data_IF_648852272483
#
_entry.id   IF_648852272483
#
_cell.length_a   1.000
_cell.length_b   1.000
_cell.length_c   1.000
_cell.angle_alpha   90.00
_cell.angle_beta   90.00
_cell.angle_gamma   90.00
#
_symmetry.space_group_name_H-M   'P 1'
#
loop_
_entity.id
_entity.type
_entity.pdbx_description
1 polymer ?
#
# COMPACT_ATOMS: atom_id res chain seq x y z
N UNK A 1 -8.62 -20.42 -28.94
CA UNK A 1 -7.29 -21.24 -27.90
C UNK A 1 -6.93 -19.80 -27.09
N UNK A 2 -7.20 -20.30 -25.96
CA UNK A 2 -6.37 -19.70 -24.88
C UNK A 2 -5.01 -20.08 -24.33
N UNK A 3 -4.05 -18.53 -24.75
CA UNK A 3 -2.71 -18.01 -24.11
C UNK A 3 -2.34 -18.00 -23.07
N UNK A 4 -1.62 -18.36 -22.17
CA UNK A 4 -1.28 -18.28 -20.90
C UNK A 4 0.26 -18.13 -21.14
N UNK A 5 0.96 -16.83 -20.14
CA UNK A 5 2.10 -16.96 -20.13
C UNK A 5 2.08 -16.71 -18.67
N UNK A 6 3.38 -17.61 -18.18
CA UNK A 6 3.84 -17.88 -17.09
C UNK A 6 4.94 -17.71 -16.62
N UNK A 7 5.64 -16.48 -15.53
CA UNK A 7 6.58 -16.10 -15.04
C UNK A 7 6.99 -15.95 -13.78
N UNK A 8 7.74 -17.51 -13.20
CA UNK A 8 7.85 -17.75 -11.88
C UNK A 8 9.42 -17.25 -11.28
N UNK A 9 9.59 -16.98 -10.10
CA UNK A 9 11.20 -17.21 -9.63
C UNK A 9 12.16 -18.73 -10.36
N UNK A 10 13.14 -18.60 -10.62
CA UNK A 10 13.96 -19.66 -10.98
C UNK A 10 14.49 -20.04 -9.68
N UNK A 11 13.44 -20.77 -8.85
CA UNK A 11 13.54 -21.66 -7.59
C UNK A 11 12.49 -22.54 -7.31
N UNK A 12 12.80 -23.60 -6.15
CA UNK A 12 12.21 -24.81 -6.29
C UNK A 12 10.44 -24.41 -6.56
N UNK A 13 9.96 -23.37 -5.71
CA UNK A 13 8.89 -23.19 -5.10
C UNK A 13 8.21 -22.55 -6.29
N UNK A 14 9.15 -21.68 -7.25
CA UNK A 14 8.64 -20.91 -8.56
C UNK A 14 8.29 -22.17 -9.94
N UNK A 15 9.03 -23.04 -9.67
CA UNK A 15 8.91 -24.44 -10.71
C UNK A 15 7.80 -25.26 -10.23
N UNK A 16 7.53 -25.56 -9.14
CA UNK A 16 6.23 -25.84 -8.36
C UNK A 16 5.02 -25.00 -8.66
N UNK A 17 5.03 -23.56 -8.75
CA UNK A 17 3.68 -22.59 -8.80
C UNK A 17 4.04 -22.69 -10.40
N UNK A 18 4.88 -23.10 -11.34
CA UNK A 18 4.29 -22.95 -12.58
C UNK A 18 3.47 -24.35 -13.15
N UNK A 19 4.12 -25.39 -12.02
CA UNK A 19 3.61 -26.78 -12.58
C UNK A 19 1.99 -26.85 -12.40
N UNK A 20 1.45 -26.25 -11.15
CA UNK A 20 0.43 -26.07 -10.98
C UNK A 20 -0.33 -25.21 -11.48
N UNK A 21 -0.19 -23.71 -11.85
CA UNK A 21 -0.69 -22.84 -12.46
C UNK A 21 -0.75 -24.06 -14.30
N UNK A 22 -0.07 -24.39 -14.68
CA UNK A 22 -0.67 -25.24 -15.91
C UNK A 22 -1.09 -26.32 -15.35
N UNK A 23 -1.20 -27.71 -14.46
CA UNK A 23 -2.45 -28.25 -14.13
C UNK A 23 -3.88 -27.05 -14.30
N UNK A 24 -4.24 -26.13 -13.62
CA UNK A 24 -4.61 -26.02 -13.18
C UNK A 24 -5.06 -25.45 -14.75
N UNK A 25 -4.53 -24.10 -15.42
CA UNK A 25 -5.63 -23.87 -16.76
C UNK A 25 -5.72 -24.85 -17.55
N UNK A 26 -5.09 -26.20 -17.62
CA UNK A 26 -5.49 -27.69 -18.31
C UNK A 26 -6.32 -28.17 -17.83
N UNK A 27 -7.16 -28.50 -17.28
CA UNK A 27 -7.93 -28.55 -16.20
C UNK A 27 -9.32 -28.27 -16.55
N UNK A 28 -9.15 -26.16 -16.65
CA UNK A 28 -10.60 -25.30 -16.69
C UNK A 28 -10.07 -25.31 -18.56
N UNK A 29 -9.61 -25.60 -19.12
CA UNK A 29 -9.73 -25.23 -20.61
C UNK A 29 -9.16 -26.27 -21.69
N UNK A 30 -8.66 -27.57 -21.37
CA UNK A 30 -8.23 -28.46 -21.87
C UNK A 30 -7.71 -28.42 -23.20
N UNK A 31 -7.52 -28.88 -23.80
CA UNK A 31 -6.31 -29.32 -24.94
C UNK A 31 -6.37 -27.37 -25.69
N UNK A 32 -7.16 -26.63 -25.53
CA UNK A 32 -7.41 -25.19 -25.53
C UNK A 32 -6.70 -24.05 -25.41
N UNK A 33 -5.75 -25.05 -24.30
CA UNK A 33 -5.12 -23.85 -23.77
C UNK A 33 -3.65 -24.34 -24.14
N UNK A 34 -2.87 -23.21 -24.28
CA UNK A 34 -1.36 -22.83 -24.38
C UNK A 34 -0.67 -22.25 -23.53
N UNK A 35 0.17 -22.71 -22.30
CA UNK A 35 0.42 -22.27 -21.39
C UNK A 35 2.24 -22.26 -21.48
N UNK A 36 2.87 -21.45 -21.54
CA UNK A 36 4.50 -21.16 -21.92
C UNK A 36 4.70 -20.65 -20.51
N UNK A 37 5.84 -21.66 -20.16
CA UNK A 37 7.03 -20.85 -19.40
C UNK A 37 7.97 -19.82 -19.76
N UNK A 38 8.16 -18.71 -18.90
CA UNK A 38 8.81 -17.61 -18.90
C UNK A 38 10.00 -17.21 -18.33
N UNK A 39 10.44 -18.37 -17.21
CA UNK A 39 11.14 -18.04 -15.69
C UNK A 39 12.35 -18.01 -16.68
N UNK A 40 13.03 -17.99 -17.95
CA UNK A 40 14.39 -17.63 -17.86
C UNK A 40 14.45 -16.74 -18.89
N UNK A 41 12.99 -15.87 -19.29
CA UNK A 41 13.13 -14.70 -20.80
C UNK A 41 13.19 -13.47 -19.54
N UNK A 42 13.66 -12.47 -20.51
CA UNK A 42 13.61 -11.12 -20.58
C UNK A 42 12.43 -10.00 -20.15
N UNK A 43 13.33 -9.00 -20.18
CA UNK A 43 12.35 -7.88 -20.25
C UNK A 43 11.23 -7.75 -21.56
N UNK A 44 11.86 -8.12 -22.56
CA UNK A 44 10.89 -8.00 -23.93
C UNK A 44 9.94 -8.78 -23.99
N UNK A 45 10.27 -10.45 -23.72
CA UNK A 45 9.53 -11.30 -23.59
C UNK A 45 8.02 -10.70 -22.55
N UNK A 46 7.96 -10.53 -21.41
CA UNK A 46 7.45 -9.85 -20.27
C UNK A 46 6.13 -9.01 -21.57
N UNK A 47 7.26 -7.94 -22.05
CA UNK A 47 6.18 -6.39 -22.73
C UNK A 47 5.40 -7.36 -23.68
N UNK A 48 5.75 -8.36 -24.54
CA UNK A 48 5.22 -8.86 -25.48
C UNK A 48 4.06 -9.94 -25.09
N UNK A 49 4.60 -10.63 -23.88
CA UNK A 49 2.98 -11.31 -23.42
C UNK A 49 2.08 -10.49 -22.31
N UNK A 50 2.56 -9.27 -21.68
CA UNK A 50 1.62 -8.45 -21.44
C UNK A 50 0.75 -8.07 -22.62
N UNK A 51 0.69 -7.43 -23.93
CA UNK A 51 0.19 -7.33 -24.92
C UNK A 51 -0.60 -8.74 -25.32
N UNK A 52 0.04 -9.36 -25.78
CA UNK A 52 -0.63 -10.73 -26.61
C UNK A 52 -0.98 -11.59 -25.77
N UNK A 53 -0.74 -12.29 -24.53
CA UNK A 53 -1.18 -13.16 -24.17
C UNK A 53 -2.66 -12.85 -23.48
N UNK A 54 -3.67 -13.82 -23.53
CA UNK A 54 -5.07 -13.75 -22.85
C UNK A 54 -4.98 -13.97 -21.32
N UNK A 55 -4.17 -14.42 -20.89
CA UNK A 55 -3.61 -13.94 -19.48
C UNK A 55 -2.09 -14.05 -18.86
N UNK A 56 -1.38 -13.18 -18.32
CA UNK A 56 -0.07 -13.18 -17.57
C UNK A 56 -0.19 -13.75 -16.28
N UNK A 57 0.46 -14.58 -15.44
CA UNK A 57 0.96 -14.71 -14.10
C UNK A 57 2.14 -14.74 -13.83
N UNK A 58 2.41 -13.77 -13.01
CA UNK A 58 3.97 -12.96 -13.04
C UNK A 58 3.91 -13.34 -11.29
N UNK A 59 5.31 -14.12 -11.23
CA UNK A 59 5.45 -14.45 -8.97
C UNK A 59 6.52 -13.21 -9.16
N UNK A 60 5.66 -12.34 -8.43
CA UNK A 60 6.99 -11.02 -7.55
C UNK A 60 6.78 -11.29 -6.34
N UNK A 61 7.27 -12.68 -5.97
CA UNK A 61 8.00 -13.14 -4.87
C UNK A 61 9.61 -12.57 -4.62
N UNK A 62 10.06 -12.33 -3.66
CA UNK A 62 11.29 -11.48 -2.94
C UNK A 62 11.51 -12.66 -2.28
N UNK A 63 12.43 -13.74 -3.01
CA UNK A 63 12.34 -15.14 -2.40
C UNK A 63 14.31 -14.80 -1.44
N UNK A 64 15.03 -13.62 -2.23
CA UNK A 64 16.05 -13.23 -1.36
C UNK A 64 17.16 -12.26 -2.28
N UNK A 65 18.23 -11.77 -2.20
CA UNK A 65 19.26 -11.63 -3.10
C UNK A 65 19.19 -11.86 -4.58
N UNK A 66 18.92 -11.31 -5.63
CA UNK A 66 18.30 -11.75 -6.95
C UNK A 66 17.55 -13.22 -7.01
N UNK A 67 16.96 -13.26 -6.24
CA UNK A 67 16.21 -14.11 -6.26
C UNK A 67 14.62 -13.32 -6.46
N UNK A 68 14.85 -12.91 -7.33
CA UNK A 68 13.21 -12.15 -7.56
C UNK A 68 12.96 -11.72 -9.08
N UNK A 69 11.57 -11.76 -10.08
CA UNK A 69 11.96 -11.20 -11.42
C UNK A 69 11.55 -9.50 -11.41
N UNK A 70 11.81 -9.10 -10.89
CA UNK A 70 12.07 -7.23 -10.40
C UNK A 70 12.48 -6.68 -11.87
N UNK A 71 13.76 -7.20 -12.57
CA UNK A 71 14.10 -6.79 -13.60
C UNK A 71 13.64 -6.65 -15.07
N UNK A 72 12.13 -7.37 -15.15
CA UNK A 72 11.52 -7.62 -16.44
C UNK A 72 10.46 -6.98 -16.44
N UNK A 73 10.12 -6.13 -15.33
CA UNK A 73 8.30 -5.51 -15.22
C UNK A 73 8.61 -4.33 -15.95
N UNK A 74 7.46 -3.85 -16.38
CA UNK A 74 7.23 -2.44 -16.72
C UNK A 74 6.01 -1.94 -15.83
N UNK A 75 6.52 -0.39 -15.54
CA UNK A 75 5.22 0.03 -14.39
C UNK A 75 3.43 -0.63 -15.13
N UNK A 76 3.44 -0.08 -16.28
CA UNK A 76 2.31 0.02 -17.01
C UNK A 76 1.46 -1.22 -17.36
N UNK A 77 1.89 -2.57 -16.96
CA UNK A 77 1.85 -3.67 -17.27
C UNK A 77 1.12 -4.09 -15.61
N UNK A 78 1.07 -3.78 -15.01
CA UNK A 78 0.63 -3.84 -13.31
C UNK A 78 -1.14 -3.49 -13.51
N UNK A 79 -1.56 -2.35 -14.42
CA UNK A 79 -2.62 -1.71 -14.78
C UNK A 79 -3.60 -2.71 -15.79
N UNK A 80 -3.22 -3.58 -16.11
CA UNK A 80 -3.78 -4.52 -16.68
C UNK A 80 -4.21 -6.03 -16.10
N UNK A 81 -6.22 -5.79 -16.19
CA UNK A 81 -6.59 -6.73 -15.45
C UNK A 81 -6.26 -8.46 -15.91
N UNK A 82 -5.62 -8.67 -17.05
CA UNK A 82 -5.25 -9.98 -17.22
C UNK A 82 -3.93 -10.52 -16.79
N UNK A 83 -3.25 -9.15 -15.91
CA UNK A 83 -1.87 -9.44 -15.50
C UNK A 83 -1.72 -9.80 -13.86
N UNK A 84 -2.31 -11.27 -13.38
CA UNK A 84 -2.08 -11.51 -12.22
C UNK A 84 -0.47 -11.43 -11.34
N UNK A 85 -0.52 -10.43 -10.36
CA UNK A 85 0.55 -10.37 -9.75
C UNK A 85 -0.27 -11.46 -8.37
N UNK A 86 1.12 -12.44 -8.33
CA UNK A 86 1.25 -13.55 -7.25
C UNK A 86 2.90 -13.37 -6.19
N UNK A 87 2.53 -13.53 -5.19
CA UNK A 87 3.76 -13.96 -4.14
C UNK A 87 3.11 -14.74 -3.30
N UNK A 88 4.50 -15.60 -2.32
CA UNK A 88 4.58 -15.80 -1.37
C UNK A 88 4.03 -15.21 -0.37
N UNK A 89 5.16 -14.10 -0.22
CA UNK A 89 5.35 -13.16 0.30
C UNK A 89 4.68 -11.82 -0.40
N UNK A 90 4.55 -10.75 0.50
CA UNK A 90 4.01 -9.72 0.21
C UNK A 90 5.14 -8.45 -1.04
N UNK A 91 4.15 -8.16 -1.77
CA UNK A 91 5.14 -7.47 -2.88
C UNK A 91 5.66 -5.82 -2.23
N UNK A 92 6.53 -5.71 -3.29
CA UNK A 92 6.59 -4.36 -3.00
C UNK A 92 5.54 -2.85 -2.77
N UNK A 93 5.87 -2.38 -2.06
CA UNK A 93 4.87 -1.26 -1.46
C UNK A 93 4.27 -0.82 -2.98
N UNK A 94 5.17 -0.44 -3.96
CA UNK A 94 4.80 0.82 -5.14
C UNK A 94 4.35 -0.41 -6.61
N UNK A 95 4.19 -2.09 -5.60
CA UNK A 95 3.69 -2.50 -6.77
C UNK A 95 2.10 -3.19 -6.68
N UNK A 96 1.38 -3.00 -7.33
CA UNK A 96 0.27 -2.99 -7.10
C UNK A 96 -0.38 -3.37 -8.04
N UNK A 97 -1.35 -4.65 -8.31
CA UNK A 97 -2.11 -5.43 -9.06
C UNK A 97 -3.34 -4.71 -9.40
N UNK A 98 -4.03 -4.86 -10.39
CA UNK A 98 -5.55 -4.81 -11.03
C UNK A 98 -6.65 -5.56 -10.00
N UNK A 99 -5.78 -6.59 -9.64
CA UNK A 99 -6.77 -7.91 -9.13
C UNK A 99 -5.68 -7.95 -7.92
N UNK A 100 -6.68 -7.88 -7.08
CA UNK A 100 -6.55 -7.88 -4.94
C UNK A 100 -6.15 -9.24 -4.76
N UNK A 101 -5.35 -9.66 -3.75
CA UNK A 101 -5.14 -10.70 -2.91
C UNK A 101 -4.73 -12.13 -3.31
N UNK A 102 -3.62 -12.20 -4.78
CA UNK A 102 -3.00 -13.13 -5.29
C UNK A 102 -1.35 -12.57 -4.52
N UNK A 103 -1.42 -12.03 -3.62
CA UNK A 103 -0.11 -12.00 -2.78
C UNK A 103 -0.88 -11.38 -1.13
N UNK A 104 0.01 -12.73 -0.42
CA UNK A 104 -0.04 -12.13 1.24
C UNK A 104 -0.30 -10.41 1.61
N UNK A 105 -0.87 -10.09 2.85
CA UNK A 105 -0.99 -8.54 3.23
C UNK A 105 0.38 -8.76 4.27
N UNK A 106 0.82 -7.50 4.31
CA UNK A 106 2.30 -7.84 5.33
C UNK A 106 1.96 -7.88 6.93
N UNK A 107 2.51 -8.64 7.25
CA UNK A 107 4.05 -9.36 6.93
C UNK A 107 3.80 -10.78 6.73
N UNK A 108 2.52 -11.22 6.27
CA UNK A 108 2.38 -13.03 6.54
C UNK A 108 3.18 -13.10 4.71
N UNK A 109 2.64 -14.34 5.04
CA UNK A 109 3.26 -15.76 3.86
C UNK A 109 1.91 -16.15 3.70
N UNK A 110 2.51 -16.97 2.30
CA UNK A 110 1.20 -18.04 1.52
C UNK A 110 1.69 -18.85 0.61
N UNK A 111 1.18 -20.62 0.80
CA UNK A 111 1.70 -21.03 0.08
C UNK A 111 1.49 -21.07 -1.67
N UNK A 112 1.61 -22.11 -2.32
CA UNK A 112 1.30 -22.09 -3.33
C UNK A 112 0.40 -22.72 -4.02
N UNK A 113 -0.50 -23.47 -2.79
CA UNK A 113 -1.96 -23.80 -2.84
C UNK A 113 -2.65 -22.67 -2.90
N UNK A 114 -2.49 -21.93 -1.93
CA UNK A 114 -3.40 -20.39 -1.71
C UNK A 114 -3.34 -19.69 -3.17
N UNK A 115 -2.26 -19.62 -3.53
CA UNK A 115 -2.08 -18.78 -4.48
C UNK A 115 -2.80 -19.54 -5.81
N UNK A 116 -2.52 -20.78 -6.60
CA UNK A 116 -3.71 -21.35 -7.20
C UNK A 116 -5.25 -21.24 -7.15
N UNK A 117 -5.80 -21.64 -5.59
CA UNK A 117 -6.89 -21.61 -5.52
C UNK A 117 -7.29 -19.96 -5.42
N UNK A 118 -6.10 -18.98 -5.72
CA UNK A 118 -6.69 -17.94 -5.64
C UNK A 118 -7.11 -17.66 -7.33
N UNK A 119 -5.74 -18.10 -8.47
CA UNK A 119 -6.12 -18.07 -9.12
C UNK A 119 -7.42 -18.73 -10.10
N UNK A 120 -7.27 -19.86 -9.52
CA UNK A 120 -8.81 -20.62 -9.46
C UNK A 120 -10.16 -19.65 -9.85
N UNK A 121 -10.09 -18.81 -8.24
CA UNK A 121 -11.46 -18.29 -8.36
C UNK A 121 -11.32 -16.69 -9.29
N UNK A 122 -9.81 -16.55 -9.85
CA UNK A 122 -10.31 -15.05 -10.61
C UNK A 122 -10.62 -16.16 -12.20
N UNK A 123 -10.47 -17.48 -12.06
CA UNK A 123 -10.90 -17.62 -13.70
C UNK A 123 -12.26 -18.48 -14.00
N UNK A 124 -12.86 -18.62 -12.35
CA UNK A 124 -14.40 -19.71 -12.29
C UNK A 124 -15.15 -18.31 -11.54
N UNK A 125 -14.97 -17.21 -10.71
CA UNK A 125 -15.65 -16.79 -9.86
C UNK A 125 -16.55 -15.97 -10.64
N UNK A 126 -17.23 -14.96 -9.89
CA UNK A 126 -18.10 -14.19 -10.17
C UNK A 126 -17.77 -12.88 -11.37
N UNK A 127 -16.51 -12.41 -10.41
CA UNK A 127 -15.90 -11.72 -11.31
C UNK A 127 -14.43 -11.57 -12.55
N UNK A 128 -14.51 -13.32 -12.79
CA UNK A 128 -13.70 -13.57 -13.80
C UNK A 128 -13.38 -13.20 -14.76
N UNK A 129 -12.11 -13.35 -15.01
CA UNK A 129 -11.24 -12.66 -16.39
C UNK A 129 -11.98 -13.38 -17.34
N UNK A 130 -12.92 -13.02 -18.56
CA UNK A 130 -12.89 -13.08 -19.92
C UNK A 130 -11.71 -14.18 -20.89
N UNK A 131 -11.81 -14.85 -20.62
CA UNK A 131 -10.60 -15.58 -21.81
C UNK A 131 -11.31 -17.00 -22.81
N UNK A 132 -10.73 -16.74 -24.34
CA UNK A 132 -9.83 -15.52 -24.36
C UNK A 132 -9.89 -13.90 -24.79
N UNK A 133 -8.95 -13.62 -24.47
CA UNK A 133 -9.15 -11.69 -24.62
C UNK A 133 -9.38 -10.89 -25.44
N UNK A 134 -10.99 -10.77 -26.18
CA UNK A 134 -11.01 -10.19 -26.87
C UNK A 134 -10.17 -9.59 -28.13
N UNK A 135 -9.88 -9.08 -29.40
CA UNK A 135 -8.98 -8.78 -29.94
C UNK A 135 -8.93 -6.91 -29.96
N UNK A 136 -9.90 -6.52 -29.71
CA UNK A 136 -9.90 -4.83 -29.14
C UNK A 136 -9.21 -4.56 -27.80
N UNK A 137 -9.42 -5.59 -27.00
CA UNK A 137 -8.90 -5.09 -25.83
C UNK A 137 -7.46 -5.73 -25.26
N UNK A 138 -6.64 -6.49 -26.79
CA UNK A 138 -5.16 -6.47 -26.85
C UNK A 138 -4.80 -5.42 -27.96
N UNK A 139 -5.91 -4.42 -28.25
CA UNK A 139 -4.97 -2.86 -28.86
C UNK A 139 -5.52 -1.93 -27.92
N UNK A 140 -5.95 -2.00 -26.73
CA UNK A 140 -6.38 -0.54 -25.78
C UNK A 140 -5.14 -0.72 -25.21
N UNK A 141 -4.75 0.81 -24.79
CA UNK A 141 -3.62 1.11 -24.32
C UNK A 141 -4.44 1.06 -22.72
N UNK A 142 -3.23 0.70 -21.79
CA UNK A 142 -3.42 0.39 -20.42
C UNK A 142 -3.79 1.43 -19.74
N UNK A 143 -3.59 2.65 -19.83
CA UNK A 143 -4.26 3.72 -19.09
C UNK A 143 -5.80 3.85 -19.06
N UNK A 144 -6.34 3.44 -20.30
CA UNK A 144 -8.30 3.85 -19.92
C UNK A 144 -8.89 2.70 -19.83
N UNK A 145 -8.32 1.19 -19.69
CA UNK A 145 -8.64 0.60 -18.51
C UNK A 145 -8.51 1.02 -16.70
N UNK A 146 -7.73 1.71 -16.40
CA UNK A 146 -8.15 2.05 -15.09
C UNK A 146 -8.96 3.22 -14.79
N UNK A 147 -9.31 3.97 -15.44
CA UNK A 147 -10.34 5.07 -15.27
C UNK A 147 -11.74 4.31 -15.25
N UNK A 148 -12.25 3.65 -15.96
CA UNK A 148 -13.22 2.78 -16.53
C UNK A 148 -13.80 1.73 -14.88
N UNK A 149 -12.83 1.67 -14.20
CA UNK A 149 -12.62 1.03 -13.26
C UNK A 149 -13.54 1.94 -11.57
N UNK A 150 -12.36 3.18 -11.52
CA UNK A 150 -12.93 4.03 -10.63
C UNK A 150 -14.22 4.39 -10.71
N UNK A 151 -14.76 4.70 -11.98
CA UNK A 151 -15.78 4.82 -12.35
C UNK A 151 -16.78 3.75 -11.90
N UNK A 152 -16.98 2.04 -12.19
CA UNK A 152 -17.32 1.52 -12.06
C UNK A 152 -17.55 0.59 -10.36
N UNK A 153 -16.14 0.70 -9.50
CA UNK A 153 -16.22 0.80 -8.00
C UNK A 153 -17.38 1.86 -7.25
N UNK A 154 -17.54 3.28 -7.68
CA UNK A 154 -18.19 4.25 -7.32
C UNK A 154 -19.51 3.58 -7.76
N UNK A 155 -19.85 3.25 -8.79
CA UNK A 155 -20.57 2.66 -9.39
C UNK A 155 -21.61 1.76 -8.79
N UNK A 156 -21.28 1.14 -8.07
CA UNK A 156 -21.44 0.30 -7.29
C UNK A 156 -22.51 0.39 -5.76
N UNK A 157 -22.26 1.97 -5.43
CA UNK A 157 -23.03 2.14 -4.62
C UNK A 157 -22.95 1.59 -2.55
N UNK A 158 -23.06 2.37 -2.00
CA UNK A 158 -23.03 2.19 -0.37
C UNK A 158 -21.67 1.06 0.09
N UNK A 159 -20.35 2.09 -0.25
CA UNK A 159 -19.41 1.67 0.58
C UNK A 159 -19.09 2.12 1.88
N UNK A 160 -18.41 2.04 3.02
CA UNK A 160 -18.22 2.56 4.03
C UNK A 160 -16.58 2.39 4.23
N UNK A 161 -16.07 3.42 4.64
CA UNK A 161 -14.72 2.90 5.20
C UNK A 161 -14.57 3.51 6.45
N UNK A 162 -14.41 2.08 7.08
CA UNK A 162 -13.88 1.91 8.79
C UNK A 162 -13.39 2.37 9.25
N UNK A 163 -12.32 3.32 9.87
CA UNK A 163 -11.33 3.72 10.56
C UNK A 163 -11.29 3.32 12.00
N UNK A 164 -10.16 3.22 12.72
CA UNK A 164 -9.92 2.38 13.85
C UNK A 164 -8.80 2.31 14.53
N UNK A 165 -8.21 2.00 15.34
CA UNK A 165 -6.68 1.81 16.06
C UNK A 165 -7.19 0.34 16.26
N UNK A 166 -5.48 -0.35 16.34
CA UNK A 166 -5.32 -1.94 16.51
C UNK A 166 -6.19 -2.33 17.30
N UNK A 167 -6.04 -1.71 18.76
CA UNK A 167 -6.46 -1.97 20.21
C UNK A 167 -8.11 -2.06 19.74
N UNK A 168 -8.54 -1.76 18.66
CA UNK A 168 -10.05 -1.27 18.69
C UNK A 168 -10.47 -2.72 17.28
N UNK A 169 -9.62 -3.31 16.75
CA UNK A 169 -9.91 -4.09 15.81
C UNK A 169 -11.06 -4.61 15.88
N UNK A 170 -11.10 -5.65 17.43
CA UNK A 170 -12.52 -6.41 17.66
C UNK A 170 -13.78 -5.86 17.13
N UNK A 171 -13.59 -4.79 18.11
CA UNK A 171 -15.05 -3.62 17.66
C UNK A 171 -14.87 -3.42 16.23
N UNK A 172 -14.52 -3.10 15.70
CA UNK A 172 -14.50 -2.60 14.12
C UNK A 172 -14.62 -3.51 13.36
N UNK A 173 -14.33 -5.00 13.47
CA UNK A 173 -14.63 -6.21 13.32
C UNK A 173 -16.63 -6.81 12.89
N UNK A 174 -16.39 -6.22 14.53
CA UNK A 174 -18.24 -6.86 14.13
C UNK A 174 -18.67 -5.63 13.76
N UNK A 175 -18.68 -4.56 13.90
CA UNK A 175 -19.24 -3.22 13.09
C UNK A 175 -19.51 -3.64 11.57
N UNK A 176 -18.19 -3.49 11.00
CA UNK A 176 -17.93 -4.30 9.58
C UNK A 176 -19.27 -5.46 9.27
N UNK A 177 -19.13 -6.23 10.53
CA UNK A 177 -20.35 -7.47 10.26
C UNK A 177 -21.80 -7.04 10.76
N UNK A 178 -22.10 -6.49 11.23
CA UNK A 178 -23.05 -5.79 11.78
C UNK A 178 -23.73 -4.59 10.52
N UNK A 179 -22.88 -3.87 9.63
CA UNK A 179 -23.53 -2.90 8.42
C UNK A 179 -23.04 -3.88 7.32
N UNK A 180 -22.71 -4.86 7.18
CA UNK A 180 -22.75 -5.81 6.07
C UNK A 180 -24.39 -6.70 5.86
N UNK A 181 -24.31 -6.48 7.07
CA UNK A 181 -25.69 -7.51 7.72
C UNK A 181 -27.09 -6.24 7.42
N UNK A 182 -26.76 -5.05 7.91
CA UNK A 182 -27.99 -3.69 8.36
C UNK A 182 -28.67 -3.58 9.11
N UNK A 183 -27.81 -4.53 9.91
CA UNK A 183 -27.88 -4.16 11.70
C UNK A 183 -28.15 -2.79 12.35
N UNK A 184 -27.41 -2.14 12.00
CA UNK A 184 -26.85 -1.16 12.33
C UNK A 184 -28.02 0.44 11.82
N UNK A 185 -28.44 0.60 11.05
CA UNK A 185 -29.08 1.71 10.14
C UNK A 185 -30.61 1.01 9.46
N UNK A 186 -30.41 -0.33 8.91
CA UNK A 186 -31.30 -1.38 8.07
C UNK A 186 -30.88 -1.13 6.66
N UNK A 187 -29.70 -0.52 6.54
CA UNK A 187 -29.37 -0.73 4.72
C UNK A 187 -27.81 -1.53 4.92
N UNK A 188 -28.11 -2.55 4.60
CA UNK A 188 -26.58 -3.53 3.87
C UNK A 188 -26.07 -2.62 3.10
N UNK A 189 -24.53 -2.19 3.42
CA UNK A 189 -23.65 -1.54 3.10
C UNK A 189 -22.68 -2.42 2.79
N UNK A 190 -21.34 -2.48 1.81
CA UNK A 190 -19.90 -2.99 1.57
C UNK A 190 -19.17 -1.91 2.56
N UNK A 191 -18.31 -3.11 3.33
CA UNK A 191 -17.20 -2.39 4.46
C UNK A 191 -15.79 -2.53 4.13
N UNK A 192 -14.98 -1.58 3.38
CA UNK A 192 -13.44 -1.32 3.50
C UNK A 192 -13.20 -1.21 5.07
N UNK A 193 -12.63 -2.02 5.93
CA UNK A 193 -11.59 -2.52 6.70
C UNK A 193 -10.76 -2.86 6.63
N UNK A 194 -8.93 -2.64 6.51
CA UNK A 194 -8.11 -2.86 6.81
C UNK A 194 -7.37 -3.55 7.75
N UNK A 195 -7.15 -4.69 7.80
CA UNK A 195 -6.73 -5.62 9.45
C UNK A 195 -5.61 -4.87 10.17
N UNK A 196 -4.90 -5.06 10.82
CA UNK A 196 -3.98 -4.60 11.90
C UNK A 196 -2.58 -5.41 11.33
N UNK A 197 -1.79 -4.76 10.87
CA UNK A 197 -0.50 -5.06 10.04
C UNK A 197 -0.49 -5.06 8.16
N UNK A 198 -2.04 -5.32 7.73
CA UNK A 198 -2.28 -5.22 6.69
C UNK A 198 -1.19 -4.08 5.64
N UNK A 199 -1.18 -2.91 5.96
CA UNK A 199 -0.52 -1.30 5.71
C UNK A 199 0.57 -1.56 6.41
N UNK A 200 0.59 -1.94 7.97
CA UNK A 200 1.99 -0.82 8.46
C UNK A 200 0.92 -1.94 10.15
N UNK A 201 2.28 -2.24 10.60
CA UNK A 201 2.18 -2.87 12.04
C UNK A 201 2.16 -1.67 13.16
N UNK A 202 1.14 -1.33 14.22
CA UNK A 202 0.54 -0.11 14.90
C UNK A 202 2.23 0.57 15.68
N UNK A 203 3.35 -0.20 15.79
CA UNK A 203 4.81 0.55 16.44
C UNK A 203 5.67 0.73 15.42
N UNK A 204 5.35 0.34 14.24
CA UNK A 204 6.53 -0.09 13.29
C UNK A 204 7.02 1.55 12.79
N UNK A 205 8.20 1.93 13.04
CA UNK A 205 9.24 3.24 12.57
C UNK A 205 9.00 3.39 11.07
N UNK A 206 8.36 3.83 10.64
CA UNK A 206 8.33 4.51 9.16
C UNK A 206 8.71 6.07 8.93
N UNK A 207 9.32 5.99 7.42
CA UNK A 207 9.74 6.92 7.13
C UNK A 207 8.72 7.64 6.56
N UNK A 208 8.81 9.40 6.02
CA UNK A 208 7.78 10.25 5.76
C UNK A 208 6.91 9.18 4.79
N UNK A 209 8.17 8.95 3.76
CA UNK A 209 7.27 7.85 2.38
C UNK A 209 6.58 7.01 2.57
N UNK A 210 6.49 6.10 3.43
CA UNK A 210 6.39 5.14 4.04
C UNK A 210 5.04 5.43 4.60
N UNK A 211 4.39 6.08 5.12
CA UNK A 211 3.61 6.84 5.81
C UNK A 211 2.64 7.34 4.76
N UNK A 212 3.29 8.41 3.79
CA UNK A 212 2.35 8.98 2.68
C UNK A 212 1.81 7.79 1.82
N UNK A 213 2.96 6.48 1.70
CA UNK A 213 2.45 5.36 1.17
C UNK A 213 1.19 4.85 1.57
N UNK A 214 1.18 4.74 2.69
CA UNK A 214 0.15 4.12 3.41
C UNK A 214 -1.23 4.95 3.41
N UNK A 215 -0.72 5.74 3.64
CA UNK A 215 -2.37 7.40 3.23
C UNK A 215 -2.78 6.80 2.16
N UNK A 216 -1.74 7.24 0.74
CA UNK A 216 -2.13 7.11 -0.48
C UNK A 216 -3.17 5.99 -0.60
N UNK A 217 -2.92 4.05 -0.57
CA UNK A 217 -3.42 3.44 -0.27
C UNK A 217 -5.05 3.49 0.53
N UNK A 218 -4.50 4.56 1.59
CA UNK A 218 -6.20 4.36 2.45
C UNK A 218 -6.95 5.84 1.38
N UNK A 219 -6.01 6.68 0.78
CA UNK A 219 -6.94 7.63 0.10
C UNK A 219 -7.90 7.16 -1.09
N UNK A 220 -7.56 5.57 -1.32
CA UNK A 220 -8.31 5.17 -2.56
C UNK A 220 -9.35 5.25 -2.25
N UNK A 221 -9.55 4.14 -1.14
CA UNK A 221 -10.55 3.27 -0.23
C UNK A 221 -11.54 5.17 0.12
N UNK A 222 -11.25 5.95 1.15
CA UNK A 222 -11.77 7.17 1.40
C UNK A 222 -12.32 7.86 -0.02
N UNK A 223 -12.05 7.76 -1.23
CA UNK A 223 -12.28 8.55 -2.05
C UNK A 223 -13.81 7.79 -3.09
N UNK A 224 -13.25 6.10 -3.19
CA UNK A 224 -14.58 5.38 -3.37
C UNK A 224 -15.80 5.17 -2.08
N UNK A 225 -15.39 5.42 -1.33
CA UNK A 225 -16.65 5.74 0.06
C UNK A 225 -17.41 6.30 0.19
N UNK A 226 -18.64 6.39 0.31
CA UNK A 226 -20.06 7.71 0.85
C UNK A 226 -19.89 7.92 2.00
N UNK A 227 -19.69 6.67 2.92
CA UNK A 227 -19.85 7.18 4.19
C UNK A 227 -18.16 6.73 5.23
N UNK A 228 -17.38 7.88 5.87
CA UNK A 228 -16.42 7.68 6.22
C UNK A 228 -16.46 7.04 8.21
N UNK A 229 -16.67 6.18 8.55
CA UNK A 229 -16.97 5.70 9.80
C UNK A 229 -15.24 5.75 10.48
N UNK A 230 -15.91 6.17 12.10
CA UNK A 230 -14.69 6.73 12.77
C UNK A 230 -15.29 5.48 14.22
N UNK A 231 -14.46 4.90 14.87
CA UNK A 231 -14.77 3.87 16.19
C UNK A 231 -14.16 4.91 17.01
N UNK A 232 -15.23 5.48 18.03
CA UNK A 232 -14.54 6.71 18.83
C UNK A 232 -13.92 5.74 20.02
N UNK A 233 -12.57 5.63 20.34
CA UNK A 233 -11.90 5.27 21.00
C UNK A 233 -10.86 6.51 21.19
N UNK A 234 -10.19 6.68 22.87
CA UNK A 234 -9.46 7.68 23.05
C UNK A 234 -8.19 7.66 22.25
N UNK A 235 -7.53 6.13 22.13
CA UNK A 235 -6.25 5.91 21.60
C UNK A 235 -6.01 6.48 20.28
N UNK A 236 -7.86 6.66 19.27
CA UNK A 236 -8.15 7.26 18.21
C UNK A 236 -7.15 8.27 18.07
N UNK A 237 -7.63 9.50 18.95
CA UNK A 237 -6.93 10.98 18.79
C UNK A 237 -5.44 10.71 18.88
N UNK A 238 -5.01 9.50 19.22
CA UNK A 238 -3.48 9.50 19.78
C UNK A 238 -2.65 9.28 18.25
N UNK A 239 -3.21 8.95 17.03
CA UNK A 239 -2.40 8.13 16.10
C UNK A 239 -2.27 9.52 15.00
N UNK A 240 -0.69 9.20 14.61
CA UNK A 240 -0.62 10.48 13.52
C UNK A 240 -1.21 9.73 12.32
N UNK A 241 -1.76 8.63 11.70
CA UNK A 241 -2.55 7.57 10.45
C UNK A 241 -3.77 8.25 11.06
N UNK A 242 -4.55 8.43 12.07
CA UNK A 242 -6.26 9.21 12.33
C UNK A 242 -5.94 10.75 11.84
N UNK A 243 -4.51 11.62 12.11
CA UNK A 243 -5.31 12.75 11.69
C UNK A 243 -4.73 12.91 9.93
N UNK A 244 -3.90 12.06 9.47
CA UNK A 244 -4.11 11.41 7.87
C UNK A 244 -5.41 11.14 7.26
N UNK A 245 -6.22 10.30 8.16
CA UNK A 245 -7.23 10.19 7.39
C UNK A 245 -8.29 10.83 7.35
N UNK A 246 -8.51 11.65 8.38
CA UNK A 246 -9.30 13.19 8.67
C UNK A 246 -8.99 14.07 7.34
N UNK A 247 -7.64 14.43 6.97
CA UNK A 247 -7.07 15.14 6.30
C UNK A 247 -7.21 14.90 5.19
N UNK A 248 -7.14 13.67 4.72
CA UNK A 248 -7.41 13.23 3.54
C UNK A 248 -8.55 13.01 2.77
N UNK A 249 -9.44 12.69 3.58
CA UNK A 249 -10.95 12.91 3.60
C UNK A 249 -11.19 14.63 3.17
N UNK A 250 -10.84 15.51 3.97
CA UNK A 250 -10.55 16.84 3.86
C UNK A 250 -10.05 17.37 2.41
N UNK A 251 -9.48 16.56 2.42
CA UNK A 251 -8.61 17.05 0.69
C UNK A 251 -9.26 16.75 -0.32
N UNK A 252 -10.12 16.01 -0.16
CA UNK A 252 -11.17 15.30 -1.37
C UNK A 252 -12.41 15.81 -1.08
N UNK A 253 -12.79 16.76 -0.62
CA UNK A 253 -13.84 18.23 -0.25
C UNK A 253 -15.11 17.36 0.24
N UNK A 254 -14.21 16.13 1.85
CA UNK A 254 -15.68 15.81 2.50
C UNK A 254 -16.61 14.87 1.81
N UNK A 255 -16.53 14.62 0.47
CA UNK A 255 -17.50 13.70 -0.35
C UNK A 255 -17.91 12.61 0.56
N UNK A 256 -17.14 11.81 1.42
CA UNK A 256 -17.67 11.06 2.06
C UNK A 256 -18.22 11.76 3.60
N UNK A 257 -19.86 10.81 3.88
CA UNK A 257 -20.27 11.73 5.24
C UNK A 257 -19.97 10.87 6.38
N UNK A 258 -19.08 11.70 7.26
CA UNK A 258 -18.40 11.11 8.44
C UNK A 258 -19.22 11.12 9.99
N UNK A 259 -19.66 9.91 10.00
CA UNK A 259 -20.03 9.31 10.64
C UNK A 259 -19.03 8.82 12.03
N UNK A 260 -19.90 9.08 13.00
CA UNK A 260 -18.95 8.69 14.67
C UNK A 260 -19.39 7.12 15.48
N UNK A 261 -19.21 6.51 15.57
CA UNK A 261 -19.62 4.91 16.27
C UNK A 261 -18.67 5.14 17.53
N UNK A 262 -19.90 4.94 18.69
CA UNK A 262 -19.24 5.03 19.92
C UNK A 262 -19.66 3.59 20.73
N UNK A 263 -18.55 3.05 20.89
CA UNK A 263 -18.61 1.65 21.37
C UNK A 263 -18.87 1.36 22.61
N UNK A 264 -19.12 2.37 22.99
CA UNK A 264 -19.38 2.45 24.80
C UNK A 264 -21.58 2.02 24.63
N UNK A 265 -21.61 3.27 23.56
CA UNK A 265 -22.87 3.47 23.66
C UNK A 265 -23.59 2.35 22.25
N UNK A 266 -23.27 1.37 21.41
CA UNK A 266 -23.41 1.32 20.40
C UNK A 266 -24.21 1.99 18.85
N UNK A 267 -24.18 3.00 19.33
CA UNK A 267 -24.70 4.14 18.56
C UNK A 267 -23.87 4.46 17.31
N UNK A 268 -24.57 4.97 16.71
CA UNK A 268 -23.41 5.50 15.32
C UNK A 268 -24.31 7.39 15.56
N UNK A 269 -23.50 8.04 15.34
CA UNK A 269 -23.94 9.41 14.78
C UNK A 269 -23.54 10.47 14.21
N UNK A 270 -24.19 11.88 13.46
CA UNK A 270 -23.18 12.33 12.59
C UNK A 270 -21.79 12.80 13.21
N UNK A 271 -20.96 13.18 12.86
CA UNK A 271 -19.25 13.61 13.74
C UNK A 271 -19.39 14.90 13.80
N UNK A 272 -18.66 14.79 15.30
CA UNK A 272 -19.17 16.96 15.76
C UNK A 272 -17.78 17.40 15.00
N UNK A 273 -17.85 18.78 15.29
CA UNK A 273 -16.78 19.56 14.66
C UNK A 273 -15.14 19.04 15.37
N UNK A 274 -14.99 18.34 15.71
CA UNK A 274 -13.45 17.99 16.38
C UNK A 274 -12.86 16.88 15.33
N UNK A 275 -13.87 16.52 14.52
CA UNK A 275 -13.47 15.21 13.05
C UNK A 275 -13.43 16.43 11.89
N UNK A 276 -13.90 17.46 12.07
CA UNK A 276 -13.91 18.49 10.65
C UNK A 276 -12.08 19.27 10.48
N UNK A 277 -12.03 18.74 9.50
CA UNK A 277 -10.70 19.14 9.33
C UNK A 277 -10.72 20.06 8.11
N UNK A 278 -9.81 21.15 8.37
CA UNK A 278 -10.00 22.38 7.32
C UNK A 278 -8.98 22.82 6.46
N UNK A 279 -8.61 22.81 5.40
CA UNK A 279 -7.23 22.84 4.50
C UNK A 279 -7.22 23.91 3.79
N UNK A 280 -6.09 25.22 4.12
CA UNK A 280 -5.42 25.87 3.14
C UNK A 280 -4.70 25.30 1.66
N UNK A 281 -4.93 26.45 0.91
CA UNK A 281 -4.97 26.05 -0.23
C UNK A 281 -3.39 25.76 -0.48
N UNK A 282 -2.11 26.33 0.42
CA UNK A 282 -1.03 25.85 0.65
C UNK A 282 -1.00 24.23 1.22
N UNK A 283 -1.76 23.50 2.15
CA UNK A 283 -2.01 22.58 2.57
C UNK A 283 -2.15 21.54 1.96
N UNK A 284 -3.43 22.01 0.44
CA UNK A 284 -4.12 21.17 -0.45
C UNK A 284 -2.65 20.52 -1.41
N UNK A 285 -2.23 21.99 -1.76
CA UNK A 285 -1.26 21.71 -2.77
C UNK A 285 -0.12 20.74 -1.96
N UNK A 286 0.79 21.01 -0.51
CA UNK A 286 1.56 20.04 -0.46
C UNK A 286 0.89 18.63 -0.33
N UNK A 287 -0.06 18.06 0.34
CA UNK A 287 -0.91 17.01 0.33
C UNK A 287 -0.74 16.04 -1.14
N UNK A 288 -1.11 16.89 -2.15
CA UNK A 288 -0.90 16.62 -3.61
C UNK A 288 0.41 16.37 -4.11
N UNK A 289 1.58 17.03 -3.60
CA UNK A 289 2.79 16.38 -3.82
C UNK A 289 2.66 15.48 -2.96
N UNK A 290 2.80 15.12 -1.85
CA UNK A 290 3.13 14.19 -1.29
C UNK A 290 2.90 12.68 -1.61
N UNK A 291 0.87 13.02 -2.10
CA UNK A 291 0.49 11.67 -2.77
C UNK A 291 0.61 11.09 -4.34
N UNK A 292 1.25 12.29 -5.10
CA UNK A 292 1.54 11.72 -6.62
C UNK A 292 3.31 11.43 -6.09
N UNK A 293 4.14 11.55 -4.68
CA UNK A 293 5.09 10.86 -5.20
C UNK A 293 5.19 10.10 -4.15
N UNK A 294 4.20 9.47 -3.16
CA UNK A 294 4.06 8.15 -2.53
C UNK A 294 3.20 7.02 -3.08
N UNK A 295 2.13 7.65 -3.89
CA UNK A 295 0.64 6.53 -4.09
C UNK A 295 1.87 5.55 -5.34
N UNK A 296 1.78 4.30 -5.07
CA UNK A 296 1.83 3.38 -5.54
C UNK A 296 1.46 3.33 -7.39
N UNK A 297 0.57 3.48 -7.38
CA UNK A 297 -0.05 3.45 -9.27
C UNK A 297 0.44 5.01 -9.79
N UNK A 298 1.08 5.29 -8.99
CA UNK A 298 1.52 6.94 -9.82
C UNK A 298 2.72 6.62 -9.95
N UNK A 299 3.72 5.54 -10.52
CA UNK A 299 5.36 5.70 -10.56
C UNK A 299 6.01 6.32 -9.73
N UNK A 300 5.91 6.74 -8.28
CA UNK A 300 6.31 8.04 -7.32
C UNK A 300 8.04 7.42 -7.43
N UNK A 301 8.53 6.22 -6.83
CA UNK A 301 9.85 6.19 -6.89
C UNK A 301 10.37 5.60 -7.85
N UNK A 302 9.58 5.85 -8.97
CA UNK A 302 10.13 5.34 -10.48
C UNK A 302 10.54 6.76 -11.02
N UNK A 303 9.49 7.69 -11.06
CA UNK A 303 9.83 9.30 -11.33
C UNK A 303 11.15 9.69 -10.42
N UNK A 304 11.30 9.07 -9.36
CA UNK A 304 12.40 10.11 -8.21
C UNK A 304 13.87 8.97 -8.86
N UNK A 305 14.23 7.95 -9.48
CA UNK A 305 14.98 7.61 -10.00
C UNK A 305 15.47 8.54 -11.17
N UNK A 306 14.67 8.77 -11.81
CA UNK A 306 14.51 9.68 -13.45
C UNK A 306 15.04 11.35 -12.52
N UNK A 307 14.65 11.50 -11.77
CA UNK A 307 14.75 12.75 -11.04
C UNK A 307 15.76 12.83 -10.58
N UNK A 308 16.70 11.80 -9.84
CA UNK A 308 17.91 11.86 -9.22
C UNK A 308 18.64 11.59 -10.56
N UNK A 309 18.25 10.94 -11.43
CA UNK A 309 19.60 10.74 -12.47
C UNK A 309 19.70 12.53 -13.54
N UNK A 310 18.53 13.16 -13.22
CA UNK A 310 18.62 14.39 -13.76
C UNK A 310 19.19 15.42 -13.38
N UNK A 311 19.18 15.29 -11.51
CA UNK A 311 20.38 16.38 -10.81
C UNK A 311 21.76 16.07 -11.40
N UNK A 312 21.93 14.52 -10.96
CA UNK A 312 23.58 14.01 -11.30
C UNK A 312 24.19 14.95 -13.15
N UNK A 313 22.76 15.01 -13.91
CA UNK A 313 23.90 15.63 -15.02
C UNK A 313 23.38 16.99 -14.83
N UNK A 314 23.31 17.57 -13.78
CA UNK A 314 23.04 19.58 -13.31
C UNK A 314 21.64 19.47 -14.02
N UNK A 315 21.00 18.82 -14.23
CA UNK A 315 19.55 19.79 -14.86
C UNK A 315 18.53 20.03 -13.64
N UNK A 316 18.83 19.65 -12.50
CA UNK A 316 17.91 20.24 -11.46
C UNK A 316 17.23 22.19 -11.06
N UNK A 317 18.15 22.19 -12.05
CA UNK A 317 17.87 23.97 -12.36
C UNK A 317 16.08 23.82 -13.03
N UNK A 318 16.11 23.21 -14.13
CA UNK A 318 15.17 22.85 -14.75
C UNK A 318 14.20 22.46 -14.37
N UNK A 319 13.87 21.73 -13.34
CA UNK A 319 12.91 21.06 -12.57
C UNK A 319 12.69 21.63 -10.98
N UNK A 320 12.07 22.69 -11.13
CA UNK A 320 11.89 23.32 -9.55
C UNK A 320 11.40 22.39 -8.88
N UNK A 321 10.26 21.54 -9.16
CA UNK A 321 9.93 20.55 -8.43
C UNK A 321 10.99 19.56 -7.43
N UNK A 322 12.08 19.29 -8.30
CA UNK A 322 13.13 18.51 -7.06
C UNK A 322 13.70 19.07 -6.16
N UNK A 323 13.92 20.43 -6.15
CA UNK A 323 13.91 21.22 -4.75
C UNK A 323 12.53 20.60 -3.99
N UNK A 324 11.78 20.04 -3.84
CA UNK A 324 10.73 19.77 -2.90
C UNK A 324 11.04 19.21 -2.03
N UNK A 325 11.12 18.94 -0.85
CA UNK A 325 11.27 17.77 0.13
C UNK A 325 10.73 16.49 -0.12
N UNK A 326 9.54 16.65 -0.45
CA UNK A 326 9.25 14.96 -1.03
C UNK A 326 10.32 14.18 -2.21
N UNK A 327 11.00 14.93 -2.47
CA UNK A 327 12.22 14.53 -3.60
C UNK A 327 13.71 14.76 -2.34
N UNK A 328 13.80 14.91 -0.83
CA UNK A 328 14.86 14.39 -0.17
C UNK A 328 15.18 13.38 0.53
N UNK A 329 16.56 12.73 0.77
CA UNK A 329 16.78 11.81 0.95
C UNK A 329 16.12 11.74 2.21
N UNK A 330 15.87 13.05 2.97
CA UNK A 330 15.02 13.14 4.73
C UNK A 330 14.02 12.17 4.42
N UNK A 331 12.66 12.76 3.62
CA UNK A 331 11.61 12.23 3.48
C UNK A 331 11.74 10.73 2.73
N UNK A 332 12.48 10.18 2.19
CA UNK A 332 12.77 8.60 1.51
C UNK A 332 13.46 7.92 2.74
N UNK A 333 14.33 8.10 3.62
CA UNK A 333 14.83 7.27 4.20
C UNK A 333 15.08 7.53 5.88
N UNK A 334 14.89 9.36 6.35
CA UNK A 334 14.50 9.05 7.51
C UNK A 334 13.08 8.44 8.52
N UNK A 335 13.73 7.54 9.34
CA UNK A 335 12.74 6.77 10.39
C UNK A 335 11.97 7.97 11.58
N UNK A 336 10.71 7.74 11.33
CA UNK A 336 10.10 8.56 12.37
C UNK A 336 9.44 7.68 13.60
N UNK A 337 10.35 7.83 14.71
CA UNK A 337 9.94 7.19 16.28
C UNK A 337 8.31 7.79 16.51
N UNK A 338 7.39 7.28 16.96
CA UNK A 338 6.09 7.43 17.27
C UNK A 338 6.48 7.41 18.56
N UNK A 339 6.48 8.51 19.53
CA UNK A 339 7.07 8.51 21.39
C UNK A 339 5.27 8.61 21.63
N UNK A 340 5.06 7.61 22.32
CA UNK A 340 3.50 7.59 23.22
C UNK A 340 3.43 8.51 24.43
N UNK A 341 4.54 8.86 25.23
CA UNK A 341 4.40 10.09 25.94
C UNK A 341 4.99 10.93 25.40
N UNK A 342 5.08 11.83 24.02
CA UNK A 342 5.26 13.02 23.77
C UNK A 342 3.96 13.61 23.20
N UNK A 343 2.77 12.47 23.07
CA UNK A 343 1.77 12.40 22.68
C UNK A 343 0.30 12.54 24.13
N UNK A 344 0.24 14.30 24.39
CA UNK A 344 -0.77 14.29 24.96
C UNK A 344 -2.11 14.58 24.98
N UNK A 345 -2.55 13.45 23.93
CA UNK A 345 -3.71 13.26 23.60
C UNK A 345 -4.81 14.28 22.99
N UNK A 346 -5.91 13.81 23.07
CA UNK A 346 -7.24 15.12 22.02
C UNK A 346 -6.52 16.56 22.42
N UNK A 347 -6.19 17.22 23.62
CA UNK A 347 -6.02 18.36 23.79
C UNK A 347 -4.88 19.05 23.31
N UNK A 348 -4.12 18.28 23.16
CA UNK A 348 -2.25 18.75 23.19
C UNK A 348 -2.00 19.38 21.80
N UNK A 349 -2.66 19.01 20.69
CA UNK A 349 -2.16 19.32 19.32
C UNK A 349 -3.70 19.37 18.63
N UNK A 350 -4.17 20.73 18.75
CA UNK A 350 -4.87 21.32 18.13
C UNK A 350 -4.68 21.53 16.43
N UNK A 351 -5.35 20.40 15.57
CA UNK A 351 -5.63 20.50 14.33
C UNK A 351 -4.15 21.53 13.42
N UNK A 352 -2.87 20.92 14.22
CA UNK A 352 -1.61 21.32 13.22
C UNK A 352 -1.20 20.62 12.07
N UNK A 353 -1.87 20.62 11.11
CA UNK A 353 -2.13 20.43 9.99
C UNK A 353 -0.42 20.59 9.04
N UNK A 354 0.12 21.45 9.60
CA UNK A 354 1.41 22.06 8.69
C UNK A 354 2.76 21.02 9.29
N UNK A 355 2.19 21.05 10.86
CA UNK A 355 3.07 20.55 11.74
C UNK A 355 3.46 18.74 10.84
N UNK A 356 2.18 18.13 10.72
CA UNK A 356 1.91 16.99 10.33
C UNK A 356 2.40 16.64 8.70
N UNK A 357 1.84 17.76 7.96
CA UNK A 357 1.82 17.73 6.57
C UNK A 357 4.00 17.79 6.03
N UNK A 358 4.50 18.62 6.95
CA UNK A 358 6.40 18.64 7.39
C UNK A 358 7.02 17.57 8.30
N UNK A 359 6.07 16.78 8.75
CA UNK A 359 6.75 15.43 9.40
C UNK A 359 7.06 16.01 11.17
N UNK A 360 6.82 17.16 11.19
CA UNK A 360 7.37 17.91 12.33
C UNK A 360 6.34 18.03 13.47
N UNK A 361 5.10 16.49 13.38
CA UNK A 361 4.52 16.64 14.16
C UNK A 361 4.72 16.21 15.15
N UNK A 362 4.66 16.84 16.37
CA UNK A 362 5.01 16.61 18.19
C UNK A 362 5.11 15.44 18.51
N UNK A 363 4.48 14.08 17.95
CA UNK A 363 4.77 12.98 18.51
C UNK A 363 5.73 12.31 17.58
N UNK A 364 6.47 12.54 16.61
CA UNK A 364 6.71 12.07 15.26
C UNK A 364 8.27 12.82 15.30
N UNK A 365 9.28 11.56 16.20
CA UNK A 365 10.29 12.28 16.24
C UNK A 365 11.58 11.45 15.35
N UNK A 366 11.95 12.61 14.26
CA UNK A 366 12.96 11.92 13.57
C UNK A 366 13.96 11.14 13.89
N UNK A 367 15.07 9.68 13.75
CA UNK A 367 15.56 8.87 14.50
C UNK A 367 16.86 8.79 13.25
N UNK A 368 17.83 8.56 13.86
CA UNK A 368 19.50 8.12 12.69
C UNK A 368 18.77 6.79 12.46
N UNK A 369 18.80 6.17 11.46
CA UNK A 369 19.16 4.98 10.75
C UNK A 369 20.15 3.85 11.53
N UNK A 370 21.62 4.77 11.86
CA UNK A 370 22.36 4.24 12.16
C UNK A 370 21.86 3.83 14.17
N UNK A 371 21.32 4.51 14.58
CA UNK A 371 20.53 4.43 15.83
C UNK A 371 20.23 3.33 16.53
N UNK A 372 19.06 3.16 15.27
CA UNK A 372 18.06 1.85 15.15
C UNK A 372 18.85 0.50 14.92
N UNK A 373 19.58 0.83 14.53
CA UNK A 373 20.63 -0.99 13.99
C UNK A 373 21.50 -0.89 15.08
N UNK A 374 21.93 0.09 15.63
CA UNK A 374 22.26 0.03 16.96
C UNK A 374 21.89 -0.97 17.98
N UNK A 375 20.54 0.50 18.32
CA UNK A 375 19.68 -0.85 19.80
C UNK A 375 19.24 -1.63 19.05
N UNK A 376 18.77 -2.29 17.75
CA UNK A 376 18.23 -3.16 17.76
C UNK A 376 19.39 -4.52 18.04
N UNK A 377 20.69 -4.42 16.93
CA UNK A 377 21.35 -5.13 17.26
C UNK A 377 22.05 -5.45 18.65
N UNK A 378 22.48 -4.79 19.65
CA UNK A 378 23.13 -4.08 20.66
C UNK A 378 22.14 -4.51 22.01
N UNK A 379 20.91 -4.69 21.64
CA UNK A 379 19.42 -4.92 22.19
C UNK A 379 19.66 -3.23 23.71
N UNK A 380 20.30 -2.39 23.16
CA UNK A 380 19.99 -1.05 24.38
C UNK A 380 18.80 -0.77 23.94
N UNK A 381 17.95 0.15 24.83
CA UNK A 381 16.77 0.90 24.73
C UNK A 381 17.36 2.31 23.58
N UNK A 382 17.02 2.78 23.07
CA UNK A 382 16.68 3.67 22.16
C UNK A 382 15.88 4.73 23.01
N UNK A 383 16.47 6.34 23.26
CA UNK A 383 15.68 7.13 23.91
C UNK A 383 14.72 7.82 22.92
N UNK A 384 13.68 8.47 23.37
CA UNK A 384 13.03 9.69 22.56
C UNK A 384 13.92 10.67 22.46
N UNK A 385 14.04 10.92 21.16
CA UNK A 385 14.62 12.18 20.53
C UNK A 385 13.84 13.43 20.89
N UNK A 386 13.13 13.33 21.72
CA UNK A 386 12.37 15.12 22.22
C UNK A 386 13.54 15.18 23.93
N UNK A 387 13.78 16.21 24.20
CA UNK A 387 14.65 16.59 25.30
C UNK A 387 12.99 16.41 26.45
N UNK A 388 12.52 17.31 25.50
CA UNK A 388 10.86 17.53 27.07
C UNK A 388 10.22 16.58 26.86
N UNK A 389 10.53 15.04 26.24
CA UNK A 389 9.34 13.99 26.68
C UNK A 389 8.97 13.71 27.75
N UNK A 390 7.74 13.63 28.42
CA UNK A 390 7.17 13.04 29.89
C UNK A 390 7.92 11.70 30.36
N UNK A 391 9.03 11.70 30.93
CA UNK A 391 9.04 10.67 31.95
C UNK A 391 10.54 9.77 31.03
N UNK A 392 11.31 10.89 30.37
CA UNK A 392 12.01 10.37 29.06
C UNK A 392 12.16 8.69 28.44
N UNK A 393 10.82 8.44 27.99
CA UNK A 393 10.93 6.99 27.14
C UNK A 393 11.71 6.98 26.75
N UNK A 394 11.91 5.20 26.95
CA UNK A 394 12.83 4.76 26.14
C UNK A 394 12.22 3.49 25.32
N UNK A 395 12.87 2.73 24.28
CA UNK A 395 12.03 1.61 23.32
C UNK A 395 13.37 0.89 23.17
N UNK A 396 12.96 -0.33 23.26
CA UNK A 396 13.41 -1.79 22.96
C UNK A 396 12.71 -1.85 21.58
N UNK A 397 13.82 -1.65 20.31
CA UNK A 397 13.79 -2.11 19.19
C UNK A 397 14.21 -3.22 18.19
N UNK A 398 13.20 -3.85 17.87
CA UNK A 398 12.84 -5.10 16.83
C UNK A 398 12.69 -5.03 15.47
N UNK A 399 13.65 -5.63 14.91
CA UNK A 399 14.13 -6.35 13.52
C UNK A 399 12.48 -6.83 13.00
N UNK A 400 12.11 -6.24 12.18
CA UNK A 400 10.75 -7.05 11.39
C UNK A 400 11.27 -7.26 10.12
N UNK A 401 10.28 -8.42 8.98
CA UNK A 401 10.50 -8.48 8.03
C UNK A 401 10.40 -7.21 6.97
N UNK A 402 11.64 -7.05 6.39
CA UNK A 402 12.11 -6.34 5.20
C UNK A 402 10.85 -5.72 4.15
N UNK A 403 10.40 -4.53 4.67
CA UNK A 403 9.89 -4.11 2.86
C UNK A 403 10.80 -3.91 1.96
N UNK A 404 10.07 -3.98 0.67
CA UNK A 404 10.89 -3.74 -0.43
C UNK A 404 10.17 -2.60 -1.38
N UNK A 405 11.03 -1.89 -2.15
CA UNK A 405 10.38 -0.72 -3.05
C UNK A 405 11.03 -1.09 -4.35
N UNK A 406 10.33 -1.14 -5.48
CA UNK A 406 10.42 -1.84 -6.83
C UNK A 406 11.11 -0.20 -7.85
N UNK A 407 12.09 0.15 -8.26
CA UNK A 407 12.72 0.35 -9.13
C UNK A 407 12.58 -0.06 -10.74
N UNK A 408 12.42 0.53 -11.73
CA UNK A 408 12.47 0.00 -12.78
C UNK A 408 13.97 0.60 -13.27
N UNK A 409 14.57 -0.11 -13.61
CA UNK A 409 16.13 0.23 -13.79
C UNK A 409 16.15 0.93 -15.01
N UNK A 410 16.81 2.76 -14.83
CA UNK A 410 17.36 2.88 -15.93
C UNK A 410 18.92 2.51 -16.12
N UNK A 411 19.27 2.04 -16.81
CA UNK A 411 20.70 1.32 -17.50
C UNK A 411 21.58 1.47 -16.63
N UNK A 412 22.23 0.63 -16.36
CA UNK A 412 23.53 -0.13 -15.29
C UNK A 412 23.59 -0.87 -14.82
N UNK A 413 24.96 -1.68 -14.16
CA UNK A 413 25.26 -3.13 -14.29
C UNK A 413 25.30 -3.85 -12.68
N UNK A 414 25.09 -2.00 -12.14
CA UNK A 414 24.81 -2.30 -10.58
C UNK A 414 23.30 -1.73 -9.97
N UNK A 415 22.63 -1.35 -10.31
CA UNK A 415 21.44 -1.27 -9.95
C UNK A 415 20.26 -2.45 -9.79
N UNK A 416 20.18 -3.09 -8.64
CA UNK A 416 19.03 -3.35 -8.40
C UNK A 416 18.17 -3.21 -8.48
N UNK A 417 17.00 -3.63 -9.23
CA UNK A 417 15.33 -3.50 -9.44
C UNK A 417 14.52 -3.37 -8.27
N UNK A 418 15.01 -3.72 -6.90
CA UNK A 418 14.43 -3.95 -5.74
C UNK A 418 15.90 -3.88 -4.88
N UNK A 419 15.00 -2.96 -4.07
CA UNK A 419 15.75 -2.47 -2.99
C UNK A 419 15.01 -2.73 -1.85
N UNK A 420 15.60 -3.62 -0.70
CA UNK A 420 14.80 -3.81 0.86
C UNK A 420 15.42 -2.51 1.57
N UNK A 421 13.89 -2.52 2.45
CA UNK A 421 13.60 -1.60 3.29
C UNK A 421 14.04 -2.17 4.27
N UNK A 422 15.29 -1.56 5.75
CA UNK A 422 14.66 -2.55 7.26
C UNK A 422 13.84 -2.15 7.49
N UNK A 423 13.15 -2.59 8.45
CA UNK A 423 11.53 -2.15 9.23
C UNK A 423 12.08 -2.48 10.27
N UNK A 424 11.68 -1.49 11.49
CA UNK A 424 12.02 -2.20 12.68
C UNK A 424 10.71 -1.27 13.71
N UNK A 425 10.80 -2.04 14.64
CA UNK A 425 9.09 -1.89 15.95
C UNK A 425 9.91 -1.48 16.85
N UNK A 426 9.01 -0.68 17.45
CA UNK A 426 9.81 0.20 18.67
C UNK A 426 8.02 -0.20 19.73
N UNK A 427 9.11 -1.36 21.30
CA UNK A 427 8.15 -1.28 22.19
C UNK A 427 8.88 -0.49 23.61
N UNK A 428 7.78 0.44 24.16
CA UNK A 428 8.32 1.32 25.09
C UNK A 428 8.67 -0.08 26.35
N UNK A 429 9.23 1.00 26.93
CA UNK A 429 10.29 -0.37 28.21
C UNK A 429 10.51 0.62 29.72
#
# INVERSE_FOLDING_TARGET
MVSVAVFTTDNAAGRELFTGCRSLVRSLYGRSARVRDHSSSGPASFATSSVAADLVIFDGTPDGPGEHRYGIIQSASFMLEHVLLVGRRYLPVNVVGTRRGGAPVYPHEQSNEAILEWIEHQLTGPDRIELPRPLWRKAVPPLLSSQNRVGARRAAGRQVFLSYRGTTYDIAKDLKRRIEQGVVDGGRRSVQLYEPGELAVEDEVLSPLMRWNVLSIISDAILDCEEFWVVDHPEYWRSWWTRGELATRAYFNDRAVLRVYDPVRGTVQEAGPEYQVTLAEAQRRRMARCFVNSHPEMMAPEAMVAMRGYAALGLQRIFRMASDEVFSDSFWSTPLLQCAACNRGRDAAPNDLDAFLTNRYPVLHPVPAADLVHAAGQGTPLPCPNEDCPGALRYRVELTPPRYVWYPLPVGPTATSLETLPTYRVVPV
#
